data_IF_893721532354
#
_entry.id   IF_893721532354
#
_cell.length_a   1.000
_cell.length_b   1.000
_cell.length_c   1.000
_cell.angle_alpha   90.00
_cell.angle_beta   90.00
_cell.angle_gamma   90.00
#
_symmetry.space_group_name_H-M   'P 1'
#
loop_
_entity.id
_entity.type
_entity.pdbx_description
1 polymer ?
#
# COMPACT_ATOMS: atom_id res chain seq x y z
N UNK A 1 13.03 -17.12 1.85
CA UNK A 1 12.06 -16.64 3.01
C UNK A 1 11.59 -15.31 2.66
N UNK A 2 12.07 -13.85 2.59
CA UNK A 2 11.88 -12.83 2.24
C UNK A 2 11.36 -12.37 1.37
N UNK A 3 11.80 -12.06 0.21
CA UNK A 3 10.89 -12.31 -1.05
C UNK A 3 9.37 -12.66 -0.67
N UNK A 4 8.92 -14.01 -0.53
CA UNK A 4 7.67 -14.06 0.26
C UNK A 4 6.70 -13.34 1.17
N UNK A 5 7.25 -12.61 1.99
CA UNK A 5 7.33 -11.81 3.20
C UNK A 5 7.19 -10.69 2.23
N UNK A 6 7.74 -9.87 1.55
CA UNK A 6 8.00 -8.82 0.79
C UNK A 6 6.39 -9.05 -0.34
N UNK A 7 6.15 -9.89 -0.61
CA UNK A 7 5.48 -10.06 -1.71
C UNK A 7 4.00 -9.97 -0.88
N UNK A 8 3.92 -10.92 0.11
CA UNK A 8 2.51 -10.70 1.01
C UNK A 8 2.33 -9.59 1.85
N UNK A 9 3.39 -8.74 1.86
CA UNK A 9 3.47 -7.44 2.27
C UNK A 9 2.77 -6.55 1.25
N UNK A 10 3.30 -6.47 -0.18
CA UNK A 10 3.31 -5.36 -1.03
C UNK A 10 1.69 -6.40 -1.80
N UNK A 11 1.34 -7.59 -1.23
CA UNK A 11 -0.26 -7.71 -1.91
C UNK A 11 -1.73 -6.84 -0.62
N UNK A 12 -0.74 -7.47 0.55
CA UNK A 12 -1.42 -6.80 1.58
C UNK A 12 -1.56 -5.04 1.30
N UNK A 13 -0.97 -4.24 1.24
CA UNK A 13 -0.85 -2.96 1.28
C UNK A 13 -1.78 -2.67 -0.53
N UNK A 14 -1.65 -3.50 -1.24
CA UNK A 14 -2.94 -3.19 -2.79
C UNK A 14 -3.79 -3.56 -2.56
N UNK A 15 -4.44 -4.71 -1.57
CA UNK A 15 -5.44 -4.75 -1.25
C UNK A 15 -6.01 -3.83 -0.36
N UNK A 16 -5.52 -2.93 0.45
CA UNK A 16 -6.01 -1.96 1.37
C UNK A 16 -6.40 -1.02 0.67
N UNK A 17 -5.26 -0.65 -0.30
CA UNK A 17 -5.49 0.66 -1.46
C UNK A 17 -6.81 0.52 -2.08
N UNK A 18 -7.06 -0.49 -2.96
CA UNK A 18 -8.35 -0.92 -3.35
C UNK A 18 -9.39 -1.00 -2.58
N UNK A 19 -9.25 -1.29 -0.98
CA UNK A 19 -10.53 -1.00 -0.23
C UNK A 19 -10.81 0.36 -0.04
N UNK A 20 -10.27 1.53 -0.64
CA UNK A 20 -10.91 2.99 -0.88
C UNK A 20 -11.79 3.01 -1.65
N UNK A 21 -12.72 3.46 -1.53
CA UNK A 21 -13.79 3.86 -2.29
C UNK A 21 -13.15 5.50 -3.37
N UNK A 22 -12.21 6.08 -3.10
CA UNK A 22 -11.88 7.26 -3.47
C UNK A 22 -10.11 6.80 -4.19
N UNK A 23 -9.48 7.60 -4.95
CA UNK A 23 -8.35 7.39 -5.10
C UNK A 23 -7.33 8.56 -5.02
N UNK A 24 -6.16 8.95 -4.92
CA UNK A 24 -5.78 10.29 -3.91
C UNK A 24 -5.88 11.40 -4.97
N UNK A 25 -5.95 11.15 -6.62
CA UNK A 25 -6.28 12.36 -7.80
C UNK A 25 -7.96 13.00 -6.83
N UNK A 26 -8.83 12.22 -6.92
CA UNK A 26 -10.07 12.52 -6.57
C UNK A 26 -10.43 13.17 -5.35
N UNK A 27 -9.37 12.53 -4.24
CA UNK A 27 -9.47 13.26 -2.49
C UNK A 27 -8.57 14.34 -2.88
N UNK A 28 -6.99 14.62 -3.83
CA UNK A 28 -7.08 16.20 -3.89
C UNK A 28 -7.63 17.18 -4.77
N UNK A 29 -8.36 16.61 -6.08
CA UNK A 29 -9.93 17.19 -5.84
C UNK A 29 -10.64 17.76 -4.90
N UNK A 30 -11.26 16.84 -4.30
CA UNK A 30 -12.35 17.39 -3.26
C UNK A 30 -11.45 18.64 -1.93
N UNK A 31 -9.98 18.46 -2.10
CA UNK A 31 -9.51 19.30 -1.03
C UNK A 31 -9.60 20.26 -1.60
N UNK A 32 -9.24 20.91 -2.74
CA UNK A 32 -9.34 22.08 -3.86
C UNK A 32 -10.75 22.95 -3.87
N UNK A 33 -11.90 22.05 -3.40
CA UNK A 33 -13.45 22.51 -3.31
C UNK A 33 -13.64 23.60 -1.33
N UNK A 34 -13.33 24.96 -2.14
CA UNK A 34 -13.42 25.94 -0.64
C UNK A 34 -14.67 25.63 -0.12
N UNK A 35 -15.64 24.80 -0.82
CA UNK A 35 -17.08 24.92 -0.16
C UNK A 35 -17.13 24.07 0.69
N UNK A 36 -16.43 22.75 0.48
CA UNK A 36 -16.66 21.51 1.50
C UNK A 36 -16.45 21.73 2.73
N UNK A 37 -17.06 21.27 3.56
CA UNK A 37 -17.58 21.29 5.05
C UNK A 37 -16.23 20.93 5.68
N UNK A 38 -15.93 21.34 6.98
CA UNK A 38 -14.62 21.15 7.45
C UNK A 38 -14.65 19.73 8.05
N UNK A 39 -15.64 19.38 8.33
CA UNK A 39 -15.59 17.68 8.78
C UNK A 39 -14.96 16.73 7.67
N UNK A 40 -16.16 17.09 6.51
CA UNK A 40 -15.23 16.53 5.63
C UNK A 40 -13.90 16.61 5.18
N UNK A 41 -13.60 17.75 5.20
CA UNK A 41 -11.95 18.45 4.64
C UNK A 41 -11.08 17.44 5.43
N UNK A 42 -11.50 17.57 6.41
CA UNK A 42 -10.92 17.14 7.97
C UNK A 42 -10.44 15.06 7.32
N UNK A 43 -11.43 14.68 7.12
CA UNK A 43 -11.61 13.10 6.99
C UNK A 43 -11.14 12.90 5.47
N UNK A 44 -11.29 13.70 4.72
CA UNK A 44 -10.98 13.45 3.79
C UNK A 44 -8.89 13.91 3.36
N UNK A 45 -8.97 14.45 3.88
CA UNK A 45 -7.21 14.67 4.18
C UNK A 45 -6.74 13.53 5.20
N UNK A 46 -7.12 13.23 6.39
CA UNK A 46 -6.72 11.75 6.83
C UNK A 46 -6.58 10.63 6.04
N UNK A 47 -7.90 10.14 5.17
CA UNK A 47 -7.43 9.59 4.26
C UNK A 47 -6.82 9.41 3.41
N UNK A 48 -6.70 10.85 2.97
CA UNK A 48 -4.84 11.08 1.65
C UNK A 48 -4.28 10.75 2.66
N UNK A 49 -3.85 11.38 3.66
CA UNK A 49 -2.34 10.59 4.40
C UNK A 49 -2.33 9.38 4.46
N UNK A 50 -3.36 8.68 5.14
CA UNK A 50 -3.32 7.07 5.18
C UNK A 50 -3.13 6.31 3.67
N UNK A 51 -3.22 7.09 2.46
CA UNK A 51 -3.08 6.56 1.22
C UNK A 51 -1.60 6.60 0.78
N UNK A 52 -1.38 8.05 1.07
CA UNK A 52 0.01 8.69 0.97
C UNK A 52 1.17 7.54 1.74
N UNK A 53 0.86 7.38 3.01
CA UNK A 53 1.60 6.30 3.41
C UNK A 53 1.63 5.05 2.82
N UNK A 54 0.24 3.92 2.84
CA UNK A 54 0.80 2.91 2.21
C UNK A 54 1.59 3.06 0.62
N UNK A 55 1.09 4.26 -0.06
CA UNK A 55 1.80 3.90 -0.93
C UNK A 55 3.24 3.92 -0.98
N UNK A 56 3.78 5.09 -0.14
CA UNK A 56 5.36 5.14 -0.13
C UNK A 56 5.89 3.72 0.87
N UNK A 57 4.77 3.10 1.45
CA UNK A 57 5.41 1.59 2.04
C UNK A 57 5.47 0.51 1.11
N UNK A 58 4.58 0.53 0.43
CA UNK A 58 4.36 0.07 -1.14
C UNK A 58 5.29 0.01 -1.74
N UNK A 59 6.33 1.45 -2.35
CA UNK A 59 7.12 1.31 -3.22
C UNK A 59 8.23 0.90 -2.57
N UNK A 60 8.46 1.25 -1.63
CA UNK A 60 9.84 0.66 -0.74
C UNK A 60 9.80 -1.07 -0.26
N UNK A 61 8.68 -1.70 -0.52
CA UNK A 61 8.41 -3.20 -0.14
C UNK A 61 8.66 -3.54 -1.85
N UNK A 62 8.53 -2.60 -3.05
CA UNK A 62 9.10 -2.79 -4.50
C UNK A 62 10.42 -2.41 -4.31
N UNK A 63 11.13 -1.62 -4.01
CA UNK A 63 12.36 -1.22 -4.12
C UNK A 63 13.55 -2.48 -3.40
N UNK A 64 13.36 -3.27 -2.61
CA UNK A 64 13.14 -4.05 -1.76
C UNK A 64 13.38 -5.60 -2.49
N UNK A 65 12.34 -5.67 -3.02
CA UNK A 65 12.17 -6.75 -4.04
C UNK A 65 13.18 -6.59 -5.43
N UNK A 66 13.62 -5.42 -5.64
CA UNK A 66 13.88 -5.27 -6.78
C UNK A 66 15.47 -5.84 -6.61
N UNK A 67 16.14 -5.48 -5.23
CA UNK A 67 17.26 -5.49 -4.50
C UNK A 67 17.58 -7.12 -4.46
N UNK A 68 16.78 -7.86 -4.61
CA UNK A 68 16.70 -9.06 -4.27
C UNK A 68 16.99 -9.99 -5.51
N UNK A 69 18.74 -10.35 -5.46
CA UNK A 69 19.05 -11.21 -6.85
C UNK A 69 17.84 -12.45 -7.20
N UNK A 70 17.71 -12.01 -9.07
CA UNK A 70 16.60 -13.16 -9.67
C UNK A 70 17.20 -14.55 -9.31
N UNK A 71 16.46 -15.07 -7.97
CA UNK A 71 17.03 -16.67 -8.28
C UNK A 71 15.35 -17.00 -8.24
N UNK A 72 15.28 -17.25 -9.84
CA UNK A 72 14.42 -18.78 -10.09
C UNK A 72 14.82 -20.27 -9.72
N UNK A 73 15.92 -19.89 -8.33
CA UNK A 73 16.22 -21.35 -7.96
C UNK A 73 15.51 -20.79 -6.11
N UNK A 74 14.95 -21.06 -5.80
CA UNK A 74 14.94 -22.95 -4.96
C UNK A 74 13.34 -23.19 -4.72
N UNK A 75 13.00 -24.31 -4.41
CA UNK A 75 11.90 -24.70 -3.84
C UNK A 75 11.89 -25.32 -2.68
N UNK A 76 12.40 -23.97 -2.08
CA UNK A 76 11.54 -24.35 -0.24
C UNK A 76 10.20 -24.14 0.00
N UNK A 77 9.28 -25.48 0.08
CA UNK A 77 8.26 -25.54 0.49
C UNK A 77 8.18 -24.33 2.45
N UNK A 78 8.30 -23.55 2.15
CA UNK A 78 7.95 -22.89 3.76
C UNK A 78 7.14 -23.26 4.35
N UNK A 79 6.70 -24.09 5.22
CA UNK A 79 5.74 -24.49 6.14
C UNK A 79 5.37 -23.55 7.01
N UNK A 80 6.00 -22.67 7.18
CA UNK A 80 5.91 -21.53 8.16
C UNK A 80 6.23 -20.29 7.71
N UNK A 81 6.00 -20.28 6.02
CA UNK A 81 5.82 -18.99 5.63
C UNK A 81 5.05 -17.77 6.16
N UNK A 82 5.72 -16.70 6.98
CA UNK A 82 4.80 -15.40 8.03
C UNK A 82 3.73 -15.07 6.91
N UNK A 83 2.83 -15.74 7.20
CA UNK A 83 1.28 -15.04 7.24
C UNK A 83 1.00 -13.68 7.56
N UNK A 84 0.73 -12.44 6.84
CA UNK A 84 0.44 -11.66 7.28
C UNK A 84 -1.25 -11.46 7.47
N UNK A 85 -1.69 -11.95 8.49
CA UNK A 85 -3.05 -11.80 8.81
C UNK A 85 -4.20 -10.42 8.52
#
# INVERSE_FOLDING_TARGET
>A
MERAVLDQLADYFNTRLAAYPTTLAEDESMLTDGSLNPKRRVATQLVRLEKKMLHACLQATTDFINQLPDHSVSPCPAPYAPSIK
#
